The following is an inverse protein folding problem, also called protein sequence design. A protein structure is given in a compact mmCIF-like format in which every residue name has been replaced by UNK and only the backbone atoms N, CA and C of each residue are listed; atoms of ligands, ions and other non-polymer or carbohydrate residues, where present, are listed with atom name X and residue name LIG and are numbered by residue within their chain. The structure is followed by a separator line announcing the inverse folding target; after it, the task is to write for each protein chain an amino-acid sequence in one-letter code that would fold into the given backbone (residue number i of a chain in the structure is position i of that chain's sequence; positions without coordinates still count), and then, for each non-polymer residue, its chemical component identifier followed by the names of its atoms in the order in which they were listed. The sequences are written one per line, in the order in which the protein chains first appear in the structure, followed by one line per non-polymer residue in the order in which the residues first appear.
data_IF_369834780497
#
_entry.id   IF_369834780497
#
_cell.length_a   1.000
_cell.length_b   1.000
_cell.length_c   1.000
_cell.angle_alpha   90.00
_cell.angle_beta   90.00
_cell.angle_gamma   90.00
#
_symmetry.space_group_name_H-M   'P 1'
#
loop_
_entity.id
_entity.type
_entity.pdbx_description
1 polymer ?
#
# COMPACT_ATOMS: atom_id res chain seq x y z
N UNK A 1 -1.04 -25.42 -7.54
CA UNK A 1 -2.62 -24.98 -6.75
C UNK A 1 -2.63 -24.11 -5.78
N UNK A 2 -1.46 -24.46 -4.34
CA UNK A 2 -1.90 -23.85 -3.66
C UNK A 2 -1.26 -22.35 -3.53
N UNK A 3 0.01 -22.17 -4.55
CA UNK A 3 0.80 -21.16 -4.69
C UNK A 3 -0.21 -19.82 -5.51
N UNK A 4 -1.03 -20.22 -6.28
CA UNK A 4 -1.71 -19.18 -6.70
C UNK A 4 -3.02 -18.60 -5.97
N UNK A 5 -3.20 -19.12 -4.48
CA UNK A 5 -4.33 -19.08 -4.15
C UNK A 5 -3.73 -17.81 -2.91
N UNK A 6 -2.45 -18.15 -2.63
CA UNK A 6 -1.85 -16.98 -2.14
C UNK A 6 -1.41 -15.85 -3.06
N UNK A 7 -1.79 -15.51 -3.94
CA UNK A 7 -1.95 -13.69 -4.36
C UNK A 7 -3.36 -13.47 -5.01
N UNK A 8 -4.19 -14.01 -4.71
CA UNK A 8 -5.83 -13.46 -4.26
C UNK A 8 -6.05 -12.60 -3.88
N UNK A 9 -5.69 -12.19 -2.73
CA UNK A 9 -5.55 -10.96 -1.82
C UNK A 9 -4.77 -9.95 -1.90
N UNK A 10 -3.29 -10.49 -2.81
CA UNK A 10 -2.81 -9.03 -3.20
C UNK A 10 -3.61 -8.63 -4.86
N UNK A 11 -3.56 -9.79 -5.73
CA UNK A 11 -4.64 -9.14 -6.56
C UNK A 11 -5.68 -8.40 -6.83
N UNK A 12 -6.62 -9.17 -5.72
CA UNK A 12 -7.88 -8.42 -4.73
C UNK A 12 -8.16 -7.06 -4.77
N UNK A 13 -6.59 -6.69 -3.99
CA UNK A 13 -6.12 -5.28 -3.17
C UNK A 13 -5.79 -4.54 -4.08
N UNK A 14 -4.60 -5.44 -5.42
CA UNK A 14 -4.50 -4.03 -6.05
C UNK A 14 -5.81 -3.69 -7.08
N UNK A 15 -6.64 -4.66 -7.71
CA UNK A 15 -8.27 -4.26 -8.17
C UNK A 15 -8.93 -3.19 -7.20
N UNK A 16 -8.78 -3.29 -5.72
CA UNK A 16 -9.34 -2.49 -5.03
C UNK A 16 -9.09 -0.88 -4.97
N UNK A 17 -7.77 -0.80 -5.22
CA UNK A 17 -6.94 0.42 -5.43
C UNK A 17 -6.99 0.77 -6.90
N UNK A 18 -7.04 0.06 -7.84
CA UNK A 18 -7.45 0.42 -9.31
C UNK A 18 -8.24 1.02 -9.36
N UNK A 19 -9.33 -0.07 -8.83
CA UNK A 19 -11.22 1.23 -8.84
C UNK A 19 -11.22 2.23 -8.23
N UNK A 20 -10.39 2.49 -7.03
CA UNK A 20 -10.38 3.97 -6.46
C UNK A 20 -9.86 5.06 -7.13
N UNK A 21 -8.70 4.47 -7.74
CA UNK A 21 -7.75 5.40 -8.55
C UNK A 21 -8.71 5.96 -9.79
N UNK A 22 -9.70 5.07 -10.17
CA UNK A 22 -10.66 5.42 -11.52
C UNK A 22 -11.63 6.91 -11.01
N UNK A 23 -11.34 7.20 -9.67
CA UNK A 23 -12.29 7.84 -9.33
C UNK A 23 -11.56 9.43 -9.04
N UNK A 24 -12.31 10.37 -9.73
CA UNK A 24 -12.13 11.66 -9.16
C UNK A 24 -11.81 11.86 -7.68
N UNK A 25 -10.99 12.60 -7.08
CA UNK A 25 -11.03 13.27 -5.80
C UNK A 25 -11.72 13.92 -5.20
N UNK A 26 -13.15 14.77 -5.63
CA UNK A 26 -13.79 15.41 -5.38
C UNK A 26 -14.93 15.33 -4.13
N UNK A 27 -14.76 14.01 -3.16
CA UNK A 27 -15.46 13.74 -2.58
C UNK A 27 -14.94 13.29 -1.31
N UNK A 28 -13.82 13.37 -1.09
CA UNK A 28 -12.83 13.03 0.47
C UNK A 28 -12.64 14.35 1.14
N UNK A 29 -12.48 15.35 0.96
CA UNK A 29 -11.71 16.69 1.62
C UNK A 29 -12.54 17.23 2.77
N UNK A 30 -13.97 15.85 3.20
CA UNK A 30 -14.70 17.09 4.21
C UNK A 30 -13.86 17.26 5.53
N UNK A 31 -12.84 15.81 5.91
CA UNK A 31 -12.66 15.46 7.26
C UNK A 31 -10.77 15.90 7.09
N UNK A 32 -10.19 15.61 5.93
CA UNK A 32 -9.16 15.79 5.88
C UNK A 32 -8.65 17.06 5.91
N UNK A 33 -9.06 18.33 5.67
CA UNK A 33 -8.98 19.36 5.27
C UNK A 33 -9.16 20.00 7.06
N UNK A 34 -9.60 19.28 7.90
CA UNK A 34 -9.27 19.84 9.48
C UNK A 34 -8.38 19.20 9.66
N UNK A 35 -7.56 18.10 9.43
CA UNK A 35 -5.96 17.85 9.13
C UNK A 35 -5.20 18.74 8.98
N UNK A 36 -5.52 19.05 8.07
CA UNK A 36 -4.47 19.81 7.22
C UNK A 36 -4.21 21.11 8.01
N UNK A 37 -5.47 21.94 8.80
CA UNK A 37 -5.28 23.10 9.05
C UNK A 37 -4.58 22.82 10.20
N UNK A 38 -4.58 21.83 11.18
CA UNK A 38 -3.51 21.73 12.35
C UNK A 38 -2.19 21.19 11.65
N UNK A 39 -2.01 20.53 10.94
CA UNK A 39 -0.57 20.31 10.33
C UNK A 39 -0.42 20.28 8.94
N UNK A 40 -0.16 21.68 8.43
CA UNK A 40 0.19 22.73 6.94
C UNK A 40 1.11 21.43 6.49
N UNK A 41 2.58 20.82 7.54
CA UNK A 41 2.99 20.22 6.56
C UNK A 41 2.44 19.08 5.85
N UNK A 42 1.92 18.43 6.02
CA UNK A 42 0.88 17.35 5.53
C UNK A 42 0.13 17.42 4.29
N UNK A 43 -0.21 18.72 3.98
CA UNK A 43 -1.16 19.00 3.10
C UNK A 43 -0.43 18.44 1.55
N UNK A 44 0.34 17.98 1.26
CA UNK A 44 0.89 17.51 -0.04
C UNK A 44 0.65 15.64 0.38
N UNK A 45 0.57 15.16 1.38
CA UNK A 45 0.42 14.04 1.72
C UNK A 45 -0.88 13.28 1.53
N UNK A 46 -1.42 12.50 0.90
CA UNK A 46 -2.25 11.36 0.30
C UNK A 46 -2.00 10.17 0.98
N UNK A 47 -3.12 9.97 1.88
CA UNK A 47 -3.63 9.02 3.05
C UNK A 47 -3.60 8.02 2.54
N UNK A 48 -4.79 8.28 1.95
CA UNK A 48 -5.62 6.95 0.67
C UNK A 48 -4.41 6.25 -0.01
N UNK A 49 -3.53 6.83 -0.54
CA UNK A 49 -2.29 5.80 -1.36
C UNK A 49 -1.47 5.63 0.05
N UNK A 50 -1.20 6.12 0.85
CA UNK A 50 -0.18 5.71 2.00
C UNK A 50 -0.96 4.70 2.38
N UNK A 51 -2.33 4.73 2.89
CA UNK A 51 -2.55 3.35 3.54
C UNK A 51 -2.91 2.17 2.68
N UNK A 52 -3.58 2.27 1.27
CA UNK A 52 -3.55 1.33 0.51
C UNK A 52 -2.23 0.65 -0.29
N UNK A 53 -1.27 1.34 -0.32
CA UNK A 53 0.07 0.51 -0.41
C UNK A 53 0.71 0.01 1.33
N UNK A 54 0.27 0.69 2.17
CA UNK A 54 0.83 0.04 3.22
C UNK A 54 0.16 -1.63 3.40
N UNK A 55 -1.37 -1.91 3.14
CA UNK A 55 -2.16 -2.84 3.61
C UNK A 55 -0.99 -4.11 2.16
N UNK A 56 -1.18 -3.49 1.01
CA UNK A 56 -0.44 -3.74 -0.06
C UNK A 56 0.66 -4.51 -0.07
N UNK A 57 1.52 -3.77 0.52
CA UNK A 57 2.80 -4.59 1.17
C UNK A 57 2.61 -6.03 1.94
N UNK A 58 1.81 -5.80 2.58
CA UNK A 58 1.04 -7.02 3.60
C UNK A 58 0.45 -7.96 2.84
N UNK A 59 -0.13 -7.82 1.80
CA UNK A 59 -0.77 -8.91 1.35
C UNK A 59 0.51 -9.62 0.03
N UNK A 60 1.31 -8.89 -0.40
CA UNK A 60 2.82 -9.47 -0.86
C UNK A 60 3.56 -10.37 0.06
N UNK A 61 4.23 -9.40 1.32
CA UNK A 61 4.36 -10.73 2.43
C UNK A 61 3.84 -11.91 2.89
N UNK A 62 2.25 -12.02 2.80
CA UNK A 62 1.50 -13.06 2.57
C UNK A 62 1.48 -13.90 1.75
N UNK A 63 1.69 -13.46 0.12
CA UNK A 63 2.06 -13.94 -0.97
C UNK A 63 3.34 -15.00 -1.18
N UNK A 64 4.36 -14.23 -0.81
CA UNK A 64 5.58 -14.57 -0.77
C UNK A 64 5.99 -15.71 0.34
N UNK A 65 5.06 -15.46 1.40
CA UNK A 65 5.63 -16.21 2.73
C UNK A 65 6.98 -16.29 3.28
N UNK A 66 7.90 -15.03 3.37
CA UNK A 66 9.13 -15.52 3.49
C UNK A 66 9.62 -15.96 4.63
N UNK A 67 10.31 -17.13 4.72
CA UNK A 67 11.17 -17.53 5.97
C UNK A 67 11.64 -16.42 6.93
N UNK A 68 12.06 -15.37 6.30
CA UNK A 68 12.40 -14.40 7.13
C UNK A 68 12.02 -12.99 6.28
N UNK A 69 12.18 -12.06 7.54
CA UNK A 69 12.21 -10.29 6.85
C UNK A 69 13.30 -9.49 6.95
N UNK A 70 14.04 -10.29 6.23
CA UNK A 70 15.43 -9.64 5.80
C UNK A 70 15.08 -8.40 5.17
N UNK A 71 16.29 -7.63 5.09
CA UNK A 71 16.65 -6.26 4.53
C UNK A 71 16.09 -6.32 3.08
N UNK A 72 16.36 -7.74 2.16
CA UNK A 72 16.22 -7.69 0.77
C UNK A 72 15.29 -7.91 0.69
N UNK A 73 14.16 -9.01 1.47
CA UNK A 73 13.06 -8.91 1.03
C UNK A 73 12.10 -8.07 1.14
N UNK A 74 12.54 -6.85 2.26
CA UNK A 74 11.49 -5.71 2.70
C UNK A 74 11.70 -5.39 1.00
N UNK A 75 12.95 -4.51 0.85
CA UNK A 75 13.36 -3.73 -0.18
C UNK A 75 13.00 -4.40 -1.38
N UNK A 76 12.73 -5.53 -1.80
CA UNK A 76 11.75 -6.20 -3.12
C UNK A 76 10.25 -5.85 -2.62
N UNK A 77 9.74 -6.02 -1.84
CA UNK A 77 8.40 -6.03 -1.60
C UNK A 77 7.94 -4.16 -1.86
N UNK A 78 9.05 -3.80 -1.45
CA UNK A 78 8.69 -2.16 -1.31
C UNK A 78 8.90 -1.45 -3.04
N UNK A 79 9.62 -2.25 -3.68
CA UNK A 79 9.80 -1.99 -4.85
C UNK A 79 8.91 -2.82 -6.06
N UNK A 80 8.03 -4.12 -5.35
CA UNK A 80 7.04 -4.66 -5.74
C UNK A 80 6.22 -3.36 -6.07
N UNK A 81 5.83 -2.98 -4.51
CA UNK A 81 4.42 -1.69 -4.51
C UNK A 81 4.96 -0.33 -5.26
N UNK A 82 6.23 -0.26 -5.24
CA UNK A 82 6.60 1.04 -5.99
C UNK A 82 6.37 0.97 -7.83
N UNK A 83 6.68 -0.40 -7.91
CA UNK A 83 6.90 -0.87 -9.67
C UNK A 83 4.74 -0.69 -10.01
N UNK A 84 4.14 -1.31 -9.13
CA UNK A 84 2.76 -1.07 -8.97
C UNK A 84 2.06 0.24 -8.83
N UNK A 85 2.79 1.01 -8.23
CA UNK A 85 2.54 2.68 -7.99
C UNK A 85 2.68 3.17 -9.58
N UNK A 86 3.63 2.81 -9.75
CA UNK A 86 3.64 3.42 -11.64
C UNK A 86 3.02 3.21 -12.54
N UNK A 87 2.46 1.55 -12.22
CA UNK A 87 1.05 1.18 -13.35
C UNK A 87 -0.06 1.76 -12.69
N UNK A 88 -0.12 2.18 -11.61
CA UNK A 88 -1.70 3.27 -11.03
C UNK A 88 -1.09 4.62 -11.32
N UNK A 89 -0.57 4.89 -11.51
CA UNK A 89 -0.12 6.75 -12.10
C UNK A 89 -0.06 6.57 -13.69
N UNK A 90 0.23 5.98 -14.33
CA UNK A 90 -0.04 5.73 -15.25
C UNK A 90 -2.13 5.11 -16.06
N UNK A 91 -2.10 4.26 -15.28
CA UNK A 91 -3.54 4.25 -15.65
C UNK A 91 -4.63 5.63 -15.03
N UNK A 92 -4.23 6.34 -13.82
CA UNK A 92 -4.89 7.89 -13.71
C UNK A 92 -4.40 8.49 -15.00
N UNK A 93 -3.47 8.38 -15.66
CA UNK A 93 -3.12 9.26 -16.67
C UNK A 93 -4.50 9.71 -18.14
N UNK A 94 -5.22 8.37 -18.10
CA UNK A 94 -6.25 7.97 -18.75
C UNK A 94 -7.58 8.65 -18.26
N UNK A 95 -7.95 8.60 -17.03
CA UNK A 95 -8.76 9.06 -16.15
C UNK A 95 -8.99 10.83 -16.33
N UNK A 96 -10.32 11.31 -16.98
CA UNK A 96 -10.66 12.46 -16.84
C UNK A 96 -10.24 13.17 -15.74
N UNK A 97 -9.96 14.29 -16.05
CA UNK A 97 -8.76 15.37 -14.64
C UNK A 97 -8.76 15.37 -13.44
N UNK A 98 -7.58 13.34 -13.82
CA UNK A 98 -6.68 13.31 -12.83
C UNK A 98 -5.48 13.43 -13.69
N UNK A 99 -4.42 13.92 -13.21
CA UNK A 99 -2.63 13.90 -13.65
C UNK A 99 -1.93 12.81 -12.78
N UNK A 100 -0.82 12.71 -13.73
CA UNK A 100 0.16 11.49 -13.09
C UNK A 100 0.72 12.73 -11.96
N UNK A 101 0.77 11.93 -10.62
CA UNK A 101 1.34 12.77 -9.64
C UNK A 101 2.96 11.82 -8.39
N UNK A 102 3.49 12.52 -8.64
CA UNK A 102 5.01 11.91 -7.78
C UNK A 102 4.95 12.03 -6.55
N UNK A 103 3.68 12.61 -6.10
CA UNK A 103 3.55 12.85 -4.41
C UNK A 103 3.05 11.64 -4.41
N UNK A 104 1.72 11.16 -4.93
CA UNK A 104 1.33 9.66 -4.45
C UNK A 104 2.56 8.77 -4.73
N UNK A 105 2.92 8.61 -5.73
CA UNK A 105 3.87 8.02 -5.83
C UNK A 105 4.34 7.62 -4.55
N UNK A 106 4.87 8.68 -4.07
CA UNK A 106 5.97 9.07 -2.73
C UNK A 106 5.32 8.23 -1.91
N UNK A 107 3.92 8.48 -1.94
CA UNK A 107 3.30 8.14 -0.46
C UNK A 107 3.03 7.00 -0.95
N UNK A 108 3.04 6.16 -1.54
CA UNK A 108 3.07 4.63 -2.24
C UNK A 108 4.09 4.24 -1.42
N UNK A 109 5.16 4.57 -1.52
CA UNK A 109 6.58 3.91 -1.69
C UNK A 109 6.72 3.96 0.14
N UNK A 110 6.02 5.38 0.92
CA UNK A 110 6.19 5.72 2.29
C UNK A 110 5.23 4.33 2.77
N UNK A 111 3.98 4.02 2.33
CA UNK A 111 3.13 3.26 2.96
C UNK A 111 3.36 2.28 3.04
N UNK A 112 4.36 1.54 1.51
CA UNK A 112 5.04 0.01 1.55
C UNK A 112 5.96 0.28 2.57
N UNK A 113 7.01 1.23 2.61
CA UNK A 113 7.74 0.98 3.56
C UNK A 113 7.88 0.95 5.23
N UNK A 114 6.72 1.84 5.68
CA UNK A 114 6.16 1.54 6.69
C UNK A 114 5.67 0.84 7.16
N UNK A 115 4.56 0.09 6.42
CA UNK A 115 3.96 -1.30 6.25
C UNK A 115 5.29 -2.12 6.85
N UNK A 116 6.53 -2.52 5.67
CA UNK A 116 7.24 -3.61 5.84
C UNK A 116 7.84 -3.07 7.73
N UNK A 117 8.33 -2.10 8.06
CA UNK A 117 8.97 -1.74 9.18
C UNK A 117 8.00 -1.97 10.30
N UNK A 118 6.57 -1.84 10.24
CA UNK A 118 5.50 -2.18 11.23
C UNK A 118 5.82 -3.65 11.61
N UNK A 119 6.05 -4.85 11.06
CA UNK A 119 6.59 -5.96 10.98
C UNK A 119 7.46 -6.52 11.55
N UNK A 120 8.29 -5.83 11.93
CA UNK A 120 9.58 -5.45 12.74
C UNK A 120 9.27 -5.56 14.67
N UNK A 121 7.71 -4.79 14.29
CA UNK A 121 7.50 -4.39 15.86
C UNK A 121 6.69 -6.03 16.17
N UNK A 122 7.19 -6.39 17.38
CA UNK A 122 6.95 -8.02 17.75
C UNK A 122 5.27 -8.06 18.30
N UNK A 123 4.79 -6.83 18.49
CA UNK A 123 3.22 -7.10 19.04
C UNK A 123 2.17 -7.12 17.45
N UNK A 124 2.86 -6.45 16.31
CA UNK A 124 2.31 -5.68 15.27
C UNK A 124 2.34 -7.06 14.11
N UNK A 125 3.71 -7.74 14.69
CA UNK A 125 4.36 -8.97 13.64
C UNK A 125 3.32 -10.07 14.43
N UNK A 126 2.46 -10.55 15.51
CA UNK A 126 2.09 -11.61 16.22
C UNK A 126 0.55 -10.74 15.73
N UNK A 127 0.00 -10.11 15.63
CA UNK A 127 -1.27 -9.26 14.98
C UNK A 127 -1.26 -9.94 13.66
N UNK A 128 -0.30 -9.82 12.97
CA UNK A 128 -1.07 -9.87 11.81
C UNK A 128 -0.63 -11.73 11.88
N UNK A 129 0.26 -12.38 12.30
CA UNK A 129 0.42 -13.66 12.50
C UNK A 129 -0.70 -14.21 12.27
N UNK A 130 -1.51 -13.79 13.40
CA UNK A 130 -2.87 -14.16 14.00
C UNK A 130 -4.02 -14.19 13.10
N UNK A 131 -3.77 -12.96 12.57
CA UNK A 131 -4.62 -12.59 11.52
C UNK A 131 -4.75 -13.57 9.81
N UNK A 132 -3.71 -13.89 9.47
CA UNK A 132 -3.68 -14.57 8.10
C UNK A 132 -3.14 -15.97 8.57
N UNK A 133 -3.45 -16.62 9.78
CA UNK A 133 -3.37 -17.92 10.14
C UNK A 133 -1.68 -18.41 9.66
N UNK A 134 -0.61 -17.35 9.13
CA UNK A 134 0.01 -17.49 9.57
C UNK A 134 1.29 -18.27 10.79
N UNK A 135 1.36 -19.68 10.77
CA UNK A 135 2.11 -19.90 11.53
C UNK A 135 3.32 -19.47 11.54
N UNK A 136 4.14 -18.63 11.66
CA UNK A 136 5.30 -18.02 11.56
C UNK A 136 6.11 -19.35 12.40
N UNK A 137 6.53 -20.60 11.73
CA UNK A 137 7.91 -21.52 11.50
C UNK A 137 8.85 -21.19 13.15
#
# INVERSE_FOLDING_TARGET
MILAIRWVPAVLWMAVIYYFSSKTGDDLDGWLDVLHRWLPALQSFDFGHFISYLVLSWTFVWAFRPKRLTLAVMLGIVLLCFLYGITDEYHQSFVPRRSVSLMDLRNDVIGAAVGMALLHIPPLRRLYARAVDAKYY
#
